data_IF_532935915263
#
_entry.id   IF_532935915263
#
_cell.length_a   1.000
_cell.length_b   1.000
_cell.length_c   1.000
_cell.angle_alpha   90.00
_cell.angle_beta   90.00
_cell.angle_gamma   90.00
#
_symmetry.space_group_name_H-M   'P 1'
#
loop_
_entity.id
_entity.type
_entity.pdbx_description
1 polymer ?
#
# COMPACT_ATOMS: atom_id res chain seq x y z
N UNK A 1 -22.23 15.21 -10.28
CA UNK A 1 -20.98 16.03 -10.62
C UNK A 1 -20.25 17.43 -9.27
N UNK A 2 -21.46 17.73 -8.67
CA UNK A 2 -20.08 18.33 -7.81
C UNK A 2 -19.75 17.75 -6.83
N UNK A 3 -19.60 16.19 -6.15
CA UNK A 3 -18.59 15.92 -5.59
C UNK A 3 -17.18 16.17 -5.68
N UNK A 4 -16.82 16.14 -6.97
CA UNK A 4 -15.57 16.50 -7.34
C UNK A 4 -14.68 17.94 -6.83
N UNK A 5 -15.13 19.01 -7.15
CA UNK A 5 -15.08 20.08 -6.79
C UNK A 5 -14.31 20.08 -5.36
N UNK A 6 -14.76 19.50 -4.50
CA UNK A 6 -14.20 19.67 -3.06
C UNK A 6 -13.22 18.74 -2.66
N UNK A 7 -13.51 17.76 -3.53
CA UNK A 7 -12.18 16.57 -3.15
C UNK A 7 -10.75 17.07 -3.78
N UNK A 8 -10.20 17.56 -5.09
CA UNK A 8 -8.88 18.19 -5.13
C UNK A 8 -8.58 19.09 -4.01
N UNK A 9 -8.94 19.81 -2.82
CA UNK A 9 -8.34 20.10 -2.10
C UNK A 9 -7.48 18.85 -1.07
N UNK A 10 -8.85 17.91 -1.13
CA UNK A 10 -8.41 16.60 -0.24
C UNK A 10 -7.43 16.14 -0.58
N UNK A 11 -7.07 15.45 -2.04
CA UNK A 11 -6.23 14.71 -2.86
C UNK A 11 -4.99 15.41 -2.52
N UNK A 12 -5.03 16.58 -1.99
CA UNK A 12 -3.38 17.19 -2.01
C UNK A 12 -3.19 17.13 -0.56
N UNK A 13 -4.04 16.60 0.51
CA UNK A 13 -3.81 16.80 1.79
C UNK A 13 -3.74 15.69 2.94
N UNK A 14 -2.63 14.97 2.39
CA UNK A 14 -1.66 13.59 2.57
C UNK A 14 -0.34 14.79 3.22
N UNK A 15 -0.27 14.24 4.54
CA UNK A 15 0.80 14.40 5.36
C UNK A 15 1.85 13.69 4.63
N UNK A 16 3.33 14.20 5.45
CA UNK A 16 4.74 13.29 5.11
C UNK A 16 4.57 11.79 4.92
N UNK A 17 3.80 10.98 5.54
CA UNK A 17 3.61 9.55 5.69
C UNK A 17 2.63 9.47 3.88
N UNK A 18 1.53 10.22 3.81
CA UNK A 18 1.16 10.02 2.21
C UNK A 18 1.98 10.71 1.17
N UNK A 19 2.93 11.51 1.50
CA UNK A 19 3.79 12.05 0.67
C UNK A 19 4.44 10.50 0.22
N UNK A 20 4.84 10.01 1.17
CA UNK A 20 5.91 9.02 1.23
C UNK A 20 4.87 7.56 0.23
N UNK A 21 3.79 7.80 0.67
CA UNK A 21 3.04 6.51 0.16
C UNK A 21 2.08 6.55 -1.02
N UNK A 22 0.94 7.79 -0.63
CA UNK A 22 0.09 8.22 -2.20
C UNK A 22 1.12 8.69 -3.22
N UNK A 23 2.18 8.95 -3.01
CA UNK A 23 2.92 9.71 -4.20
C UNK A 23 3.83 8.90 -5.05
N UNK A 24 4.34 8.01 -4.26
CA UNK A 24 5.08 6.82 -5.18
C UNK A 24 3.96 6.18 -5.90
N UNK A 25 2.72 5.49 -5.01
CA UNK A 25 1.78 4.60 -5.79
C UNK A 25 0.83 5.56 -6.77
N UNK A 26 0.70 6.86 -6.65
CA UNK A 26 -0.53 7.30 -7.26
C UNK A 26 0.60 7.32 -8.86
N UNK A 27 2.13 7.67 -8.74
CA UNK A 27 2.89 7.81 -9.95
C UNK A 27 2.93 6.33 -10.53
N UNK A 28 3.34 4.95 -9.89
CA UNK A 28 3.22 3.50 -9.71
C UNK A 28 1.91 2.98 -10.39
N UNK A 29 0.64 4.08 -10.58
CA UNK A 29 -0.57 3.23 -11.06
C UNK A 29 -1.15 4.15 -11.58
N UNK A 30 -0.82 5.45 -12.36
CA UNK A 30 -1.05 6.30 -13.17
C UNK A 30 -0.53 5.50 -14.63
N UNK A 31 0.71 5.22 -14.34
CA UNK A 31 1.13 4.62 -15.57
C UNK A 31 0.28 2.75 -15.83
N UNK A 32 0.14 2.00 -14.90
CA UNK A 32 -0.97 0.97 -14.76
C UNK A 32 -2.13 0.75 -16.10
N UNK A 33 -2.74 2.13 -15.85
CA UNK A 33 -3.80 2.36 -16.73
C UNK A 33 -3.81 2.15 -18.12
N UNK A 34 -2.57 2.58 -18.90
CA UNK A 34 -2.01 2.22 -19.98
C UNK A 34 -2.00 1.09 -20.44
N UNK A 35 -1.21 0.17 -19.59
CA UNK A 35 -1.40 -1.33 -19.79
C UNK A 35 -1.91 -2.26 -20.02
N UNK A 36 -3.77 -1.88 -19.34
CA UNK A 36 -5.22 -2.61 -19.98
C UNK A 36 -5.31 -2.36 -21.51
N UNK A 37 -5.03 -1.26 -22.45
CA UNK A 37 -5.18 -0.97 -23.75
C UNK A 37 -3.82 -2.04 -24.18
N UNK A 38 -2.39 -2.02 -24.34
CA UNK A 38 -1.66 -2.97 -24.65
C UNK A 38 -1.90 -3.96 -24.16
N UNK A 39 -2.71 -5.05 -23.39
CA UNK A 39 -2.89 -6.09 -22.89
C UNK A 39 -3.78 -6.89 -23.97
N UNK A 40 -5.04 -6.18 -23.92
CA UNK A 40 -6.37 -6.19 -25.20
C UNK A 40 -4.98 -6.51 -26.46
N UNK A 41 -4.26 -5.98 -26.96
CA UNK A 41 -3.77 -6.46 -27.96
C UNK A 41 -3.08 -7.35 -28.29
N UNK A 42 -1.87 -7.94 -27.39
CA UNK A 42 -1.24 -8.68 -26.76
C UNK A 42 -1.84 -9.75 -26.75
N UNK A 43 -3.23 -10.06 -26.24
CA UNK A 43 -4.17 -11.40 -26.42
C UNK A 43 -4.55 -11.58 -27.38
N UNK A 44 -4.83 -10.87 -28.25
CA UNK A 44 -4.94 -10.89 -29.66
C UNK A 44 -4.02 -11.70 -30.65
N UNK A 45 -2.73 -11.27 -30.41
CA UNK A 45 -1.17 -11.30 -30.84
C UNK A 45 -1.00 -12.92 -30.31
N UNK A 46 -1.10 -13.41 -29.24
CA UNK A 46 -1.10 -15.13 -28.14
C UNK A 46 -1.89 -15.73 -29.24
N UNK A 47 -3.24 -15.83 -29.01
CA UNK A 47 -4.03 -16.77 -29.92
C UNK A 47 -3.62 -17.21 -31.49
N UNK A 48 -2.74 -16.04 -32.56
CA UNK A 48 -2.28 -16.02 -33.39
C UNK A 48 -0.45 -16.81 -33.21
N UNK A 49 -0.47 -16.85 -32.40
CA UNK A 49 1.28 -17.43 -32.19
C UNK A 49 1.03 -19.17 -31.88
N UNK A 50 0.01 -19.24 -31.00
CA UNK A 50 0.31 -20.87 -30.30
C UNK A 50 -0.48 -22.56 -31.65
N UNK A 51 -0.73 -21.54 -32.95
CA UNK A 51 -0.80 -22.30 -34.06
C UNK A 51 0.50 -23.07 -34.75
N UNK A 52 1.45 -22.00 -34.25
CA UNK A 52 3.05 -22.47 -34.80
C UNK A 52 3.71 -22.85 -34.36
N UNK A 53 3.87 -23.12 -33.03
CA UNK A 53 4.86 -23.86 -31.71
C UNK A 53 4.99 -25.82 -31.31
N UNK A 54 3.81 -26.25 -31.91
CA UNK A 54 3.56 -27.66 -31.34
C UNK A 54 4.93 -28.84 -32.05
N UNK A 55 5.93 -27.92 -32.68
CA UNK A 55 6.56 -29.11 -33.43
C UNK A 55 7.83 -29.13 -32.80
N UNK A 56 8.42 -27.90 -31.74
CA UNK A 56 9.67 -28.59 -31.42
C UNK A 56 10.10 -28.63 -29.77
N UNK A 57 9.65 -29.23 -29.06
CA UNK A 57 9.46 -29.19 -27.23
C UNK A 57 9.96 -31.25 -27.72
N UNK A 58 10.49 -31.47 -28.11
CA UNK A 58 10.78 -32.67 -27.61
C UNK A 58 12.11 -33.17 -28.04
N UNK A 59 13.48 -32.34 -26.82
CA UNK A 59 14.19 -32.63 -26.65
C UNK A 59 15.10 -31.82 -25.86
N UNK A 60 15.38 -32.67 -24.80
CA UNK A 60 16.33 -31.71 -23.57
C UNK A 60 15.85 -31.60 -21.94
N UNK A 61 15.52 -32.65 -21.73
CA UNK A 61 15.42 -32.89 -20.03
C UNK A 61 16.58 -33.83 -19.53
N UNK A 62 17.68 -33.51 -18.34
CA UNK A 62 18.34 -34.22 -17.75
C UNK A 62 19.44 -32.78 -16.87
N UNK A 63 18.89 -32.32 -15.62
CA UNK A 63 20.07 -32.20 -14.67
C UNK A 63 19.11 -31.08 -13.60
N UNK A 64 19.37 -31.72 -12.57
CA UNK A 64 19.66 -30.78 -11.28
C UNK A 64 18.14 -30.93 -10.22
N UNK A 65 19.03 -32.36 -9.73
CA UNK A 65 17.89 -32.93 -8.74
C UNK A 65 18.76 -32.53 -7.30
N UNK A 66 19.72 -31.47 -7.00
CA UNK A 66 20.40 -31.03 -5.89
C UNK A 66 20.05 -29.41 -5.02
N UNK A 67 19.12 -29.07 -6.42
CA UNK A 67 18.74 -27.46 -6.00
C UNK A 67 17.10 -27.44 -5.28
N UNK A 68 16.55 -28.34 -5.74
CA UNK A 68 14.85 -28.62 -5.30
C UNK A 68 14.98 -28.58 -3.47
N UNK A 69 16.00 -29.48 -2.93
CA UNK A 69 15.96 -30.05 -1.02
C UNK A 69 16.32 -28.67 -0.47
N UNK A 70 16.76 -28.07 -0.78
CA UNK A 70 17.30 -26.53 -0.17
C UNK A 70 15.82 -25.70 -0.20
N UNK A 71 15.08 -25.62 -1.40
CA UNK A 71 13.63 -24.65 -1.85
C UNK A 71 12.95 -24.64 -0.92
N UNK A 72 12.74 -26.17 -0.76
CA UNK A 72 11.60 -27.22 0.02
C UNK A 72 11.37 -26.87 1.67
N UNK A 73 12.53 -26.95 2.14
CA UNK A 73 12.71 -26.57 3.86
C UNK A 73 12.84 -25.19 3.86
N UNK A 74 13.38 -24.51 3.40
CA UNK A 74 12.84 -22.93 3.24
C UNK A 74 11.33 -22.52 3.59
N UNK A 75 10.37 -22.81 2.19
CA UNK A 75 9.23 -23.06 2.21
C UNK A 75 8.66 -23.09 3.41
N UNK A 76 8.43 -24.38 3.78
CA UNK A 76 8.09 -25.12 4.68
C UNK A 76 8.29 -24.34 6.56
N UNK A 77 9.53 -24.06 6.34
CA UNK A 77 9.99 -22.86 8.06
C UNK A 77 9.38 -21.77 7.95
N UNK A 78 8.83 -20.93 6.61
CA UNK A 78 7.80 -19.47 6.13
C UNK A 78 6.31 -19.87 6.06
N UNK A 79 6.06 -20.84 5.76
CA UNK A 79 4.60 -21.21 6.30
C UNK A 79 4.22 -21.27 7.48
N UNK A 80 4.98 -21.90 8.57
CA UNK A 80 4.45 -21.81 9.62
C UNK A 80 4.92 -20.56 10.75
N UNK A 81 5.54 -19.66 10.15
CA UNK A 81 5.57 -18.27 10.42
C UNK A 81 4.46 -17.57 9.91
N UNK A 82 4.29 -17.71 8.61
CA UNK A 82 2.64 -17.07 8.17
C UNK A 82 1.60 -17.37 8.83
N UNK A 83 1.54 -18.85 9.31
CA UNK A 83 0.54 -19.16 9.83
C UNK A 83 0.20 -19.04 11.70
N UNK A 84 1.24 -18.68 11.87
CA UNK A 84 1.77 -17.88 13.34
C UNK A 84 1.48 -16.49 13.62
N UNK A 85 1.59 -16.02 12.21
CA UNK A 85 1.42 -14.42 12.17
C UNK A 85 -0.59 -14.49 12.17
N UNK A 86 -0.99 -15.62 11.57
CA UNK A 86 -2.63 -15.48 11.26
C UNK A 86 -3.33 -16.18 12.59
N UNK A 87 -2.65 -17.08 13.50
CA UNK A 87 -3.76 -17.71 14.36
C UNK A 87 -3.55 -16.69 15.78
N UNK A 88 -2.59 -15.58 15.40
CA UNK A 88 -3.32 -15.06 17.21
C UNK A 88 -4.79 -14.66 17.75
N UNK A 89 -4.77 -14.62 18.59
CA UNK A 89 -6.35 -14.35 18.58
C UNK A 89 -6.95 -13.07 17.96
N UNK A 90 -8.10 -13.60 17.57
CA UNK A 90 -9.24 -12.55 17.17
C UNK A 90 -9.30 -11.25 18.14
N UNK A 91 -9.31 -9.79 17.36
CA UNK A 91 -9.74 -8.72 18.36
C UNK A 91 -11.67 -9.28 18.74
N UNK A 92 -11.35 -9.18 19.81
CA UNK A 92 -13.24 -9.52 20.13
C UNK A 92 -13.41 -7.71 20.19
N UNK A 93 -14.44 -7.04 18.62
CA UNK A 93 -15.03 -6.18 18.74
C UNK A 93 -16.24 -5.91 19.37
N UNK A 94 -16.83 -6.20 20.83
CA UNK A 94 -17.97 -5.96 21.46
C UNK A 94 -18.24 -4.96 22.05
N UNK A 95 -18.23 -3.77 20.88
CA UNK A 95 -18.79 -2.08 21.09
C UNK A 95 -20.06 -2.29 20.41
N UNK A 96 -21.46 -3.02 21.04
CA UNK A 96 -23.18 -2.72 20.29
C UNK A 96 -23.51 -1.35 19.95
N UNK A 97 -22.78 -0.34 20.55
CA UNK A 97 -23.38 0.77 20.49
C UNK A 97 -22.89 1.95 19.61
N UNK A 98 -21.54 1.82 18.82
CA UNK A 98 -21.10 2.76 17.57
C UNK A 98 -21.45 2.12 16.20
N UNK A 99 -21.68 0.50 16.29
CA UNK A 99 -22.45 0.20 15.13
C UNK A 99 -23.25 0.45 14.17
N UNK A 100 -24.38 1.22 14.99
CA UNK A 100 -25.71 1.81 14.42
C UNK A 100 -25.77 3.34 13.75
N UNK A 101 -24.78 3.94 13.95
CA UNK A 101 -24.17 4.99 13.81
C UNK A 101 -23.72 5.03 12.11
N UNK A 102 -22.56 4.15 12.40
CA UNK A 102 -21.67 3.64 10.72
C UNK A 102 -22.71 3.25 9.73
N UNK A 103 -23.21 2.15 10.23
CA UNK A 103 -24.29 1.47 9.32
C UNK A 103 -24.97 2.83 8.80
N UNK A 104 -25.39 3.56 9.53
CA UNK A 104 -26.42 4.57 8.87
C UNK A 104 -26.21 5.41 8.12
N UNK A 105 -24.65 5.46 7.93
CA UNK A 105 -24.48 6.46 6.86
C UNK A 105 -23.83 5.94 4.95
N UNK A 106 -23.99 5.08 5.61
CA UNK A 106 -23.93 3.77 4.11
C UNK A 106 -25.30 4.08 3.04
N UNK A 107 -25.09 4.84 2.02
CA UNK A 107 -26.21 4.51 1.49
C UNK A 107 -25.59 3.85 -0.29
N UNK A 108 -26.28 2.61 0.01
CA UNK A 108 -26.22 1.53 -0.63
C UNK A 108 -26.96 2.27 -2.27
N UNK A 109 -25.91 1.80 -3.60
CA UNK A 109 -26.15 2.26 -4.51
C UNK A 109 -25.57 1.03 -5.77
N UNK A 110 -25.82 0.98 -6.74
CA UNK A 110 -25.47 -0.52 -7.79
C UNK A 110 -24.83 0.51 -9.00
N UNK A 111 -23.99 -0.05 -9.64
CA UNK A 111 -24.03 0.33 -10.79
C UNK A 111 -25.32 -0.10 -12.28
N UNK A 112 -25.30 0.53 -13.06
CA UNK A 112 -26.57 0.50 -13.89
C UNK A 112 -26.87 -0.69 -13.56
N UNK A 113 -27.86 -1.28 -13.72
CA UNK A 113 -28.34 -2.70 -14.35
C UNK A 113 -27.47 -3.59 -14.06
N UNK A 114 -26.94 -3.81 -12.74
CA UNK A 114 -26.37 -4.66 -12.30
C UNK A 114 -26.97 -5.01 -10.47
N UNK A 115 -25.84 -5.86 -9.84
CA UNK A 115 -25.81 -6.08 -8.46
C UNK A 115 -24.78 -5.86 -7.76
N UNK A 116 -23.61 -4.78 -8.63
CA UNK A 116 -22.26 -4.76 -8.17
C UNK A 116 -22.79 -3.33 -7.73
N UNK A 117 -21.75 -2.94 -6.46
CA UNK A 117 -22.06 -1.69 -5.98
C UNK A 117 -20.94 -0.42 -6.90
N UNK A 118 -22.20 0.43 -6.80
CA UNK A 118 -21.22 1.51 -7.20
C UNK A 118 -19.24 1.92 -6.82
N UNK A 119 -18.84 3.14 -6.89
CA UNK A 119 -17.66 3.85 -6.53
C UNK A 119 -18.01 4.41 -5.37
N UNK A 120 -18.64 5.34 -5.04
CA UNK A 120 -19.33 5.84 -3.99
C UNK A 120 -19.94 5.01 -2.74
N UNK A 121 -20.38 4.11 -2.84
CA UNK A 121 -20.67 2.62 -1.93
C UNK A 121 -19.75 1.92 -1.08
N UNK A 122 -18.60 1.60 -2.43
CA UNK A 122 -17.51 1.42 -2.02
C UNK A 122 -16.61 1.98 -0.92
N UNK A 123 -16.48 3.41 -1.39
CA UNK A 123 -15.82 4.41 -0.64
C UNK A 123 -16.50 4.44 0.57
N UNK A 124 -17.83 4.34 0.71
CA UNK A 124 -18.78 4.50 1.90
C UNK A 124 -18.23 3.67 3.17
N UNK A 125 -18.65 2.31 2.69
CA UNK A 125 -18.44 0.92 3.51
C UNK A 125 -16.91 1.51 3.90
N UNK A 126 -16.30 1.91 3.32
CA UNK A 126 -14.29 1.82 3.52
C UNK A 126 -14.38 2.88 4.40
N UNK A 127 -14.95 3.94 4.01
CA UNK A 127 -15.17 5.26 5.00
C UNK A 127 -15.56 4.63 6.89
N UNK A 128 -16.65 4.78 6.56
CA UNK A 128 -17.32 3.97 7.75
C UNK A 128 -17.42 2.65 8.97
N UNK A 129 -16.38 1.80 7.88
CA UNK A 129 -15.56 0.91 8.55
C UNK A 129 -14.18 1.46 9.98
N UNK A 130 -13.82 2.19 9.83
CA UNK A 130 -13.27 3.12 10.21
C UNK A 130 -13.39 3.25 11.99
N UNK A 131 -14.44 3.52 12.08
CA UNK A 131 -15.62 3.30 13.42
C UNK A 131 -15.60 2.48 14.11
N UNK A 132 -15.15 1.20 13.08
CA UNK A 132 -15.46 -0.19 14.33
C UNK A 132 -14.23 -0.35 15.24
N UNK A 133 -13.12 0.05 14.47
CA UNK A 133 -11.73 -0.07 14.96
C UNK A 133 -10.78 0.86 15.91
N UNK A 134 -11.67 1.99 16.09
CA UNK A 134 -10.59 3.25 16.78
C UNK A 134 -9.80 2.78 17.94
N UNK A 135 -10.65 2.88 19.09
CA UNK A 135 -10.09 2.40 20.29
C UNK A 135 -8.57 1.00 20.33
N UNK A 136 -9.44 0.28 19.68
CA UNK A 136 -7.94 -1.08 19.18
C UNK A 136 -7.25 -0.84 18.71
N UNK A 137 -7.03 0.01 17.50
CA UNK A 137 -6.10 0.74 16.88
C UNK A 137 -5.24 1.64 17.67
N UNK A 138 -5.55 2.00 18.37
CA UNK A 138 -4.96 3.26 19.28
C UNK A 138 -3.87 2.50 20.29
N UNK A 139 -4.84 1.73 21.19
CA UNK A 139 -3.82 0.89 22.34
C UNK A 139 -3.24 0.02 21.45
N UNK A 140 -3.39 -0.79 20.25
CA UNK A 140 -2.23 -1.72 19.85
C UNK A 140 -1.17 -0.99 18.91
N UNK A 141 -1.39 0.64 18.46
CA UNK A 141 -0.45 1.09 17.92
C UNK A 141 0.77 1.87 19.23
N UNK A 142 0.45 2.04 19.90
CA UNK A 142 0.63 2.61 21.26
C UNK A 142 1.71 1.92 21.90
N UNK A 143 1.45 0.23 22.23
CA UNK A 143 1.79 -0.47 22.70
C UNK A 143 3.21 -1.13 21.66
N UNK A 144 2.56 -1.50 20.52
CA UNK A 144 3.49 -1.89 19.33
C UNK A 144 5.02 -0.60 19.33
N UNK A 145 4.82 0.83 19.04
CA UNK A 145 5.40 2.00 19.09
C UNK A 145 6.60 1.51 20.54
N UNK A 146 5.82 1.65 21.50
CA UNK A 146 7.01 0.97 23.00
C UNK A 146 8.15 0.02 22.79
N UNK A 147 7.31 -1.09 22.58
CA UNK A 147 7.80 -2.57 22.32
C UNK A 147 8.76 -2.44 20.70
N UNK A 148 8.87 -1.75 20.00
CA UNK A 148 9.56 -1.41 18.67
C UNK A 148 10.62 -0.66 18.78
N UNK A 149 10.48 1.01 19.68
CA UNK A 149 12.02 1.56 19.89
C UNK A 149 12.78 0.85 21.22
N UNK A 150 12.12 -0.13 22.41
CA UNK A 150 12.85 -0.58 22.95
C UNK A 150 13.59 -1.56 22.11
N UNK A 151 13.19 -2.53 21.60
CA UNK A 151 14.02 -3.55 20.89
C UNK A 151 14.68 -2.91 19.84
N UNK A 152 14.66 -2.23 18.94
CA UNK A 152 15.74 -0.78 17.58
C UNK A 152 16.87 -0.84 18.39
N UNK A 153 17.07 -0.82 19.64
CA UNK A 153 18.10 -0.31 20.12
C UNK A 153 19.11 -1.42 21.09
N UNK A 154 18.15 -2.69 21.23
CA UNK A 154 18.84 -4.06 21.55
C UNK A 154 18.39 -5.42 21.07
N UNK A 155 17.54 -5.42 20.17
CA UNK A 155 17.61 -6.63 19.21
C UNK A 155 16.58 -6.81 17.95
N UNK A 156 17.20 -6.28 17.43
CA UNK A 156 17.50 -5.48 15.93
C UNK A 156 16.42 -7.00 15.18
N UNK A 157 16.25 -8.30 15.20
CA UNK A 157 15.65 -8.79 14.19
C UNK A 157 14.39 -9.05 15.20
N UNK A 158 13.92 -9.03 16.63
CA UNK A 158 12.67 -8.40 17.02
C UNK A 158 12.43 -7.29 16.62
N UNK A 159 13.10 -6.19 16.47
CA UNK A 159 12.50 -4.62 16.28
C UNK A 159 11.73 -4.92 14.63
N UNK A 160 12.60 -5.79 14.08
CA UNK A 160 12.27 -6.08 12.41
C UNK A 160 10.49 -7.80 12.45
N UNK A 161 10.11 -7.94 13.34
CA UNK A 161 8.83 -8.59 13.40
C UNK A 161 7.84 -7.98 13.65
N UNK A 162 8.03 -6.82 15.03
CA UNK A 162 7.43 -5.93 15.49
C UNK A 162 6.93 -4.75 14.11
N UNK A 163 7.80 -4.87 13.12
CA UNK A 163 7.15 -3.73 12.11
C UNK A 163 6.57 -4.29 11.78
N UNK A 164 6.84 -5.76 11.13
CA UNK A 164 6.10 -6.65 10.14
C UNK A 164 4.66 -6.81 10.92
N UNK A 165 4.40 -7.27 11.70
CA UNK A 165 3.58 -7.89 12.70
C UNK A 165 2.58 -6.54 13.16
N UNK A 166 3.23 -5.29 12.85
CA UNK A 166 2.32 -3.91 13.17
C UNK A 166 1.54 -3.60 12.22
N UNK A 167 1.98 -3.91 10.90
CA UNK A 167 1.39 -3.71 9.59
C UNK A 167 0.51 -4.42 9.14
N UNK A 168 0.83 -6.25 9.38
CA UNK A 168 0.11 -7.11 9.13
C UNK A 168 -0.98 -7.41 10.19
N UNK A 169 -1.01 -6.51 11.46
CA UNK A 169 -2.15 -6.18 12.33
C UNK A 169 -3.31 -4.81 12.19
N UNK A 170 -2.35 -4.29 11.45
CA UNK A 170 -3.60 -2.96 10.86
C UNK A 170 -4.34 -3.20 9.76
N UNK A 171 -3.83 -4.12 8.82
CA UNK A 171 -4.53 -4.55 7.90
C UNK A 171 -5.48 -5.56 8.33
N UNK A 172 -5.57 -6.24 9.11
CA UNK A 172 -6.56 -7.87 10.14
C UNK A 172 -7.58 -6.51 10.70
N UNK A 173 -7.43 -5.57 11.48
CA UNK A 173 -7.90 -4.89 11.69
C UNK A 173 -8.98 -3.75 10.76
N UNK A 174 -8.33 -3.42 9.51
CA UNK A 174 -9.40 -2.73 8.86
C UNK A 174 -10.18 -3.95 7.89
N UNK A 175 -9.79 -5.07 7.64
CA UNK A 175 -10.58 -6.35 7.02
C UNK A 175 -11.84 -6.64 7.80
N UNK A 176 -11.51 -6.64 9.20
CA UNK A 176 -12.38 -7.54 9.93
C UNK A 176 -13.37 -6.12 10.25
N UNK A 177 -13.01 -5.03 10.73
CA UNK A 177 -13.78 -3.76 10.36
C UNK A 177 -15.54 -3.86 9.14
N UNK A 178 -14.32 -3.88 8.41
CA UNK A 178 -15.33 -4.07 7.20
C UNK A 178 -16.48 -5.48 6.92
N UNK A 179 -15.96 -6.72 7.52
CA UNK A 179 -16.71 -7.84 7.41
C UNK A 179 -17.85 -7.63 8.21
N UNK A 180 -17.51 -6.55 9.23
CA UNK A 180 -18.66 -6.33 10.62
C UNK A 180 -19.44 -5.34 9.74
N UNK A 181 -19.06 -4.72 9.24
CA UNK A 181 -19.73 -3.37 8.59
C UNK A 181 -20.54 -4.10 7.69
N UNK A 182 -20.37 -4.59 7.10
CA UNK A 182 -20.68 -5.43 5.97
C UNK A 182 -22.12 -6.55 6.13
N UNK A 183 -21.70 -7.09 7.59
CA UNK A 183 -22.62 -7.90 7.99
C UNK A 183 -23.87 -6.73 8.76
N UNK A 184 -23.60 -6.17 9.00
CA UNK A 184 -24.41 -4.95 10.49
C UNK A 184 -25.66 -4.38 9.03
N UNK A 185 -25.20 -3.73 7.99
CA UNK A 185 -26.06 -3.56 6.58
C UNK A 185 -26.54 -4.75 5.79
N UNK A 186 -26.31 -5.81 6.46
CA UNK A 186 -26.66 -7.08 5.02
C UNK A 186 -26.50 -7.07 3.79
N UNK A 187 -24.93 -6.64 3.25
CA UNK A 187 -24.27 -7.11 2.51
C UNK A 187 -23.86 -8.04 2.49
N UNK A 188 -23.42 -9.02 1.17
CA UNK A 188 -22.90 -9.90 1.47
C UNK A 188 -21.51 -9.91 0.47
N UNK A 189 -20.74 -10.42 1.43
CA UNK A 189 -18.92 -10.01 0.99
C UNK A 189 -18.69 -10.41 0.06
N UNK A 190 -19.14 -11.40 -0.60
CA UNK A 190 -18.75 -11.95 -1.82
C UNK A 190 -19.46 -10.51 -3.37
N UNK A 191 -20.12 -10.30 -2.84
CA UNK A 191 -20.94 -9.34 -3.93
C UNK A 191 -19.95 -7.84 -3.93
N UNK A 192 -19.64 -7.45 -2.35
CA UNK A 192 -18.52 -6.71 -1.84
C UNK A 192 -17.30 -6.62 -2.96
N UNK A 193 -16.45 -7.54 -2.62
CA UNK A 193 -15.27 -8.15 -3.45
C UNK A 193 -15.40 -8.23 -4.81
N UNK A 194 -16.03 -8.71 -5.28
CA UNK A 194 -16.45 -8.67 -6.85
C UNK A 194 -16.84 -7.45 -7.50
N UNK A 195 -17.36 -7.03 -6.31
CA UNK A 195 -17.79 -5.24 -6.56
C UNK A 195 -16.52 -4.20 -6.51
N UNK A 196 -15.46 -4.51 -6.01
CA UNK A 196 -14.59 -3.64 -6.31
C UNK A 196 -13.27 -4.55 -7.27
N UNK A 197 -13.44 -5.88 -7.69
CA UNK A 197 -13.02 -6.51 -8.99
C UNK A 197 -13.39 -5.69 -10.33
N UNK A 198 -14.77 -5.71 -10.01
CA UNK A 198 -15.11 -4.79 -11.87
C UNK A 198 -14.91 -4.11 -11.94
N UNK A 199 -14.77 -2.61 -10.36
CA UNK A 199 -14.09 -1.09 -10.62
C UNK A 199 -12.88 -1.25 -10.81
N UNK A 200 -12.10 -1.95 -10.49
CA UNK A 200 -10.66 -2.84 -10.60
C UNK A 200 -10.08 -2.25 -12.41
N UNK A 201 -10.89 -3.56 -12.51
CA UNK A 201 -10.97 -3.66 -13.98
C UNK A 201 -11.77 -2.50 -14.64
N UNK A 202 -12.75 -1.87 -14.29
CA UNK A 202 -13.08 -0.55 -15.25
C UNK A 202 -12.22 0.54 -14.79
N UNK A 203 -10.94 0.82 -14.43
CA UNK A 203 -9.98 1.52 -14.25
C UNK A 203 -9.73 1.91 -12.78
N UNK A 204 -10.95 2.03 -12.18
CA UNK A 204 -10.74 2.73 -10.73
C UNK A 204 -9.63 2.33 -9.82
N UNK A 205 -9.13 1.30 -10.46
CA UNK A 205 -7.75 1.04 -9.17
C UNK A 205 -7.16 1.97 -8.17
N UNK A 206 -6.82 3.12 -9.37
CA UNK A 206 -6.12 4.39 -8.75
C UNK A 206 -7.17 5.15 -7.62
N UNK A 207 -8.18 4.84 -7.77
CA UNK A 207 -9.34 5.93 -7.08
C UNK A 207 -9.44 4.96 -5.71
N UNK A 208 -9.77 3.79 -5.99
CA UNK A 208 -9.66 2.96 -4.74
C UNK A 208 -8.59 2.84 -3.89
N UNK A 209 -7.43 2.50 -4.40
CA UNK A 209 -5.96 2.98 -3.61
C UNK A 209 -6.19 4.19 -3.08
N UNK A 210 -6.38 5.52 -3.60
CA UNK A 210 -6.53 6.85 -2.69
C UNK A 210 -7.75 6.98 -1.71
N UNK A 211 -8.49 5.85 -1.81
CA UNK A 211 -9.35 5.90 -1.05
C UNK A 211 -8.74 5.14 0.31
N UNK A 212 -8.10 3.75 0.28
CA UNK A 212 -7.59 2.74 0.97
C UNK A 212 -6.66 3.83 1.62
N UNK A 213 -5.94 4.60 1.03
CA UNK A 213 -4.66 5.61 1.58
C UNK A 213 -4.86 6.64 2.40
N UNK A 214 -6.53 7.47 2.10
CA UNK A 214 -6.93 8.14 2.56
C UNK A 214 -7.44 7.64 3.88
N UNK A 215 -8.19 6.56 3.91
CA UNK A 215 -8.33 5.61 5.51
C UNK A 215 -7.55 5.69 6.41
N UNK A 216 -6.09 4.84 6.12
CA UNK A 216 -5.23 4.99 6.56
C UNK A 216 -4.90 6.05 7.38
N UNK A 217 -4.67 6.98 6.72
CA UNK A 217 -4.64 8.61 7.35
C UNK A 217 -5.48 8.94 8.46
N UNK A 218 -6.89 8.59 8.05
CA UNK A 218 -7.72 8.57 8.72
C UNK A 218 -8.14 8.02 10.25
N UNK A 219 -7.60 6.77 9.81
CA UNK A 219 -7.39 5.82 11.28
C UNK A 219 -6.31 6.18 12.45
N UNK A 220 -5.43 6.67 11.43
CA UNK A 220 -3.83 7.35 12.15
C UNK A 220 -4.13 9.40 13.14
N UNK A 221 -5.48 9.74 12.20
CA UNK A 221 -5.49 10.84 12.77
C UNK A 221 -6.26 10.65 14.20
N UNK A 222 -6.53 8.92 14.44
CA UNK A 222 -7.30 9.22 15.54
C UNK A 222 -6.49 8.97 16.86
N UNK A 223 -5.20 8.33 16.68
CA UNK A 223 -4.27 8.63 17.46
C UNK A 223 -4.33 10.46 18.33
N UNK A 224 -3.90 10.39 19.74
CA UNK A 224 -3.71 11.69 20.52
C UNK A 224 -1.96 12.40 19.74
N UNK A 225 -2.34 13.29 19.63
CA UNK A 225 -1.18 14.71 19.20
C UNK A 225 -1.14 14.92 20.44
N UNK A 226 0.17 15.09 20.91
CA UNK A 226 0.90 15.64 21.77
C UNK A 226 1.91 17.13 21.50
N UNK A 227 2.20 16.77 20.22
CA UNK A 227 3.31 18.07 20.06
C UNK A 227 2.80 19.16 19.26
N UNK A 228 2.46 20.60 18.86
CA UNK A 228 2.29 21.44 18.06
C UNK A 228 3.71 21.37 17.06
N UNK A 229 3.54 21.39 15.64
CA UNK A 229 5.45 21.18 14.83
C UNK A 229 5.11 22.51 14.17
N UNK A 230 6.16 23.39 14.17
CA UNK A 230 6.07 24.46 13.28
C UNK A 230 6.46 23.57 12.09
N UNK A 231 6.08 24.68 11.04
CA UNK A 231 6.51 24.89 9.18
C UNK A 231 7.90 24.42 9.35
N UNK A 232 8.62 25.59 9.83
CA UNK A 232 10.31 25.13 10.01
C UNK A 232 10.86 23.52 10.27
N UNK A 233 9.97 23.17 11.05
CA UNK A 233 10.44 21.81 12.20
C UNK A 233 10.12 20.77 10.98
N UNK A 234 9.15 21.04 10.19
CA UNK A 234 8.75 19.96 9.13
C UNK A 234 9.52 19.93 8.36
N UNK A 235 9.98 20.93 7.65
CA UNK A 235 11.24 21.05 6.66
C UNK A 235 12.51 20.26 6.86
N UNK A 236 13.03 20.83 8.77
CA UNK A 236 13.86 19.92 9.26
C UNK A 236 13.31 18.53 9.24
N UNK A 237 12.48 18.00 9.70
CA UNK A 237 11.75 16.51 9.92
C UNK A 237 12.21 15.98 8.36
N UNK A 238 11.55 16.38 7.35
CA UNK A 238 11.54 15.95 5.64
C UNK A 238 13.36 15.79 5.69
N UNK A 239 13.94 16.94 5.76
CA UNK A 239 15.41 16.91 5.65
C UNK A 239 16.21 15.49 5.93
N UNK A 240 15.45 15.42 7.37
CA UNK A 240 15.94 14.32 8.16
C UNK A 240 15.41 12.41 7.77
N UNK A 241 14.18 12.65 6.95
CA UNK A 241 13.51 11.68 5.89
C UNK A 241 14.55 11.27 4.61
N UNK A 242 15.40 12.09 3.99
CA UNK A 242 15.94 12.32 3.17
C UNK A 242 17.43 11.59 3.78
N UNK A 243 17.60 12.30 4.90
CA UNK A 243 19.22 11.51 5.23
C UNK A 243 19.39 10.14 5.58
N UNK A 244 18.08 9.85 6.56
CA UNK A 244 17.92 8.07 6.76
C UNK A 244 17.63 7.62 5.02
N UNK A 245 17.11 7.92 4.35
CA UNK A 245 16.37 7.00 3.27
C UNK A 245 18.02 6.59 2.52
N UNK A 246 18.79 7.99 2.06
CA UNK A 246 19.92 8.01 1.41
C UNK A 246 21.18 7.12 2.04
N UNK A 247 21.15 7.46 3.93
CA UNK A 247 22.91 7.01 4.28
C UNK A 247 21.91 5.84 4.81
N UNK A 248 21.08 5.36 5.27
CA UNK A 248 20.73 3.61 6.25
C UNK A 248 20.03 2.81 4.83
N UNK A 249 20.17 3.11 3.58
CA UNK A 249 19.53 1.85 2.31
C UNK A 249 19.78 0.81 2.52
N UNK A 250 20.84 0.02 2.74
CA UNK A 250 21.25 -1.06 2.88
C UNK A 250 20.35 -1.60 4.33
N UNK A 251 19.70 -0.95 5.44
CA UNK A 251 19.36 -1.63 6.52
C UNK A 251 17.64 -1.81 6.25
N UNK A 252 17.55 -0.66 5.00
CA UNK A 252 15.87 -0.69 4.85
C UNK A 252 15.42 -1.88 4.11
N UNK A 253 16.83 -1.92 3.02
CA UNK A 253 16.73 -3.35 1.62
C UNK A 253 16.51 -4.56 2.73
N UNK A 254 17.38 -4.75 3.69
CA UNK A 254 17.98 -5.87 4.27
C UNK A 254 16.34 -6.15 5.22
N UNK A 255 15.61 -5.10 5.71
CA UNK A 255 14.71 -5.89 6.14
C UNK A 255 13.04 -5.98 5.08
N UNK A 256 13.10 -5.51 4.14
CA UNK A 256 12.31 -5.71 2.90
C UNK A 256 12.17 -6.63 2.20
N UNK A 257 13.73 -7.29 2.06
CA UNK A 257 13.86 -8.35 1.23
C UNK A 257 13.50 -9.54 1.90
N UNK A 258 13.18 -9.43 3.77
CA UNK A 258 12.56 -10.43 3.46
C UNK A 258 10.97 -10.82 3.58
N UNK A 259 10.73 -9.71 3.38
CA UNK A 259 9.23 -8.61 2.63
C UNK A 259 8.39 -10.09 1.51
N UNK A 260 10.06 -9.94 0.22
CA UNK A 260 9.43 -10.53 -1.07
C UNK A 260 8.47 -11.53 -1.24
N UNK A 261 8.35 -12.64 -0.52
CA UNK A 261 7.36 -13.69 -0.56
C UNK A 261 6.75 -13.36 -0.15
N UNK A 262 5.84 -12.87 0.44
CA UNK A 262 4.39 -12.01 0.60
C UNK A 262 3.84 -11.97 -0.51
N UNK A 263 2.37 -12.06 -1.11
CA UNK A 263 1.69 -11.75 -2.02
C UNK A 263 1.33 -10.16 -1.64
N UNK A 264 1.26 -9.31 -2.82
CA UNK A 264 1.34 -7.79 -2.57
C UNK A 264 2.01 -7.30 -1.97
N UNK A 265 3.04 -7.93 -1.80
CA UNK A 265 4.16 -7.37 -0.90
C UNK A 265 4.59 -5.18 -1.40
N UNK A 266 4.58 -5.60 -2.62
CA UNK A 266 4.96 -4.09 -3.01
C UNK A 266 3.65 -3.03 -2.53
N UNK A 267 2.88 -3.19 -2.35
CA UNK A 267 1.78 -2.34 -1.36
C UNK A 267 2.07 -2.07 -0.28
N UNK A 268 2.85 -2.85 0.29
CA UNK A 268 3.11 -2.86 2.22
C UNK A 268 4.37 -2.15 2.64
N UNK A 269 5.52 -1.81 1.07
CA UNK A 269 6.69 -1.57 1.28
C UNK A 269 6.65 -0.43 1.72
N UNK A 270 5.87 0.88 1.62
CA UNK A 270 5.70 1.77 1.60
C UNK A 270 5.33 2.38 2.94
N UNK A 271 4.18 1.34 3.87
CA UNK A 271 4.04 1.20 5.34
C UNK A 271 5.13 1.15 6.32
N UNK A 272 5.96 -0.29 5.80
CA UNK A 272 7.10 -1.11 6.25
C UNK A 272 8.05 0.42 6.78
N UNK A 273 8.27 0.87 5.71
CA UNK A 273 9.29 2.07 5.62
C UNK A 273 9.21 3.42 6.40
N UNK A 274 7.55 4.35 6.08
CA UNK A 274 7.00 4.97 6.79
C UNK A 274 7.43 4.18 8.29
N UNK A 275 6.73 3.36 8.96
CA UNK A 275 6.51 2.83 10.54
C UNK A 275 8.37 3.17 10.96
N UNK A 276 9.78 2.73 9.90
CA UNK A 276 10.57 2.75 10.50
C UNK A 276 11.24 4.13 10.80
N UNK A 277 11.12 4.35 9.66
CA UNK A 277 11.30 6.11 9.36
C UNK A 277 10.74 7.08 10.45
N UNK A 278 9.43 6.99 10.99
CA UNK A 278 8.48 7.46 12.16
C UNK A 278 9.29 7.16 13.36
N UNK A 279 9.44 5.73 13.53
CA UNK A 279 10.77 5.35 15.05
C UNK A 279 12.01 6.56 15.08
N UNK A 280 12.74 6.70 13.76
CA UNK A 280 13.94 7.31 13.70
C UNK A 280 13.52 8.86 13.90
N UNK A 281 12.43 9.32 13.22
CA UNK A 281 12.04 10.89 13.74
C UNK A 281 11.70 11.12 15.37
N UNK A 282 11.32 10.27 16.09
CA UNK A 282 10.71 10.14 17.47
C UNK A 282 12.17 10.05 18.08
N UNK A 283 12.87 9.58 17.68
CA UNK A 283 13.84 9.26 18.50
C UNK A 283 15.17 10.69 18.29
N UNK A 284 14.75 11.35 17.40
CA UNK A 284 15.40 12.71 17.01
C UNK A 284 15.20 13.83 17.36
N UNK A 285 13.74 13.35 17.61
CA UNK A 285 13.01 14.90 17.51
C UNK A 285 11.74 14.80 18.63
N UNK A 286 11.72 13.79 19.09
CA UNK A 286 10.20 13.67 19.66
C UNK A 286 8.87 13.62 18.93
N UNK A 287 9.03 13.84 17.84
CA UNK A 287 7.35 13.85 17.43
C UNK A 287 7.01 12.81 16.83
N UNK A 288 5.76 12.42 17.05
CA UNK A 288 5.00 11.65 16.24
C UNK A 288 4.37 11.57 15.12
N UNK A 289 3.65 11.04 14.16
CA UNK A 289 3.54 11.12 12.84
C UNK A 289 2.14 12.14 12.82
N UNK A 290 1.11 11.73 13.68
CA UNK A 290 -0.50 12.80 14.19
C UNK A 290 0.12 14.07 14.41
N UNK A 291 1.26 14.34 15.41
CA UNK A 291 1.54 15.56 15.24
C UNK A 291 2.08 16.47 13.95
N UNK A 292 2.80 15.77 13.02
CA UNK A 292 3.34 16.19 11.71
C UNK A 292 1.95 16.33 11.06
N UNK A 293 0.95 15.54 10.68
CA UNK A 293 -0.37 15.36 9.44
C UNK A 293 -0.89 16.68 10.22
N UNK A 294 -1.02 17.01 10.94
CA UNK A 294 -1.56 18.35 11.60
C UNK A 294 -0.75 19.40 10.64
N UNK A 295 0.05 19.58 10.50
CA UNK A 295 0.73 20.55 9.84
C UNK A 295 0.68 20.67 8.69
N UNK A 296 1.00 19.90 8.02
CA UNK A 296 0.89 19.43 6.43
C UNK A 296 -0.33 19.46 5.74
N UNK A 297 -1.26 19.63 6.42
CA UNK A 297 -2.44 20.34 6.14
C UNK A 297 -2.52 21.73 6.04
N UNK A 298 -1.79 22.41 6.68
CA UNK A 298 -1.86 23.94 6.99
C UNK A 298 -1.59 24.32 5.49
N UNK A 299 -2.14 25.36 5.26
CA UNK A 299 -2.38 26.14 3.64
C UNK A 299 -1.09 26.50 3.15
N UNK A 300 -0.12 27.34 3.96
CA UNK A 300 1.15 27.71 4.46
C UNK A 300 2.36 26.91 4.44
N UNK A 301 2.00 25.49 4.48
CA UNK A 301 2.73 24.28 4.32
C UNK A 301 2.42 23.86 2.72
N UNK A 302 1.41 23.91 2.37
CA UNK A 302 0.44 23.02 1.40
C UNK A 302 1.15 24.36 -0.20
N UNK A 303 1.21 25.66 0.48
CA UNK A 303 1.87 26.39 -0.10
C UNK A 303 3.30 26.47 -0.75
N UNK A 304 4.16 25.41 0.42
CA UNK A 304 5.48 25.92 0.31
C UNK A 304 6.04 24.92 -1.05
N UNK A 305 7.01 26.14 -2.16
CA UNK A 305 7.88 25.24 -2.61
C UNK A 305 8.99 24.08 -1.97
N UNK A 306 9.34 24.57 -0.82
CA UNK A 306 11.20 24.22 -0.65
C UNK A 306 10.16 22.63 -0.44
N UNK A 307 9.03 22.76 0.56
CA UNK A 307 8.63 21.66 1.02
C UNK A 307 8.03 20.64 0.24
N UNK A 308 7.80 21.01 -1.03
CA UNK A 308 7.38 20.22 -2.20
C UNK A 308 8.55 20.06 -3.25
N UNK A 309 9.77 20.46 -3.41
CA UNK A 309 10.90 20.02 -3.35
C UNK A 309 11.18 19.00 -2.97
N UNK A 310 11.33 18.81 -1.01
CA UNK A 310 11.86 18.02 -0.43
C UNK A 310 10.67 16.62 -0.06
N UNK A 311 9.70 16.67 -0.86
CA UNK A 311 8.50 15.64 -0.80
C UNK A 311 9.09 15.02 -2.10
N UNK A 312 9.45 15.64 -3.48
CA UNK A 312 9.70 14.97 -4.51
C UNK A 312 10.92 14.04 -4.24
N UNK A 313 11.82 14.67 -3.63
CA UNK A 313 13.39 14.11 -3.39
C UNK A 313 12.96 12.81 -2.72
N UNK A 314 12.11 13.02 -1.61
CA UNK A 314 11.71 11.53 -1.06
C UNK A 314 10.98 10.88 -1.74
N UNK A 315 10.43 10.75 -2.91
CA UNK A 315 9.49 9.93 -3.88
C UNK A 315 10.72 9.04 -4.56
N UNK A 316 11.73 9.90 -4.76
CA UNK A 316 12.82 9.68 -5.82
C UNK A 316 13.39 9.01 -5.43
N UNK A 317 13.85 8.68 -4.05
CA UNK A 317 14.73 8.15 -3.01
C UNK A 317 14.05 6.81 -2.79
N UNK A 318 12.52 6.53 -2.26
CA UNK A 318 11.62 5.79 -2.54
C UNK A 318 11.87 4.47 -3.68
N UNK A 319 11.43 5.44 -4.57
CA UNK A 319 11.54 4.85 -6.21
C UNK A 319 12.81 4.09 -6.54
N UNK A 320 13.63 4.81 -6.41
CA UNK A 320 15.89 4.26 -6.44
C UNK A 320 15.34 2.96 -5.59
N UNK A 321 14.89 2.86 -4.54
CA UNK A 321 14.89 1.90 -3.29
C UNK A 321 14.20 0.84 -3.71
N UNK A 322 12.97 0.82 -4.34
CA UNK A 322 12.09 -0.29 -4.87
C UNK A 322 13.02 -0.61 -5.73
N UNK A 323 13.60 -0.01 -6.46
CA UNK A 323 14.13 -0.88 -7.79
C UNK A 323 15.16 -1.66 -7.82
N UNK A 324 16.21 -1.37 -6.65
CA UNK A 324 17.48 -1.88 -5.96
C UNK A 324 16.61 -3.76 -5.44
N UNK A 325 15.54 -3.07 -5.44
CA UNK A 325 15.13 -4.85 -4.39
C UNK A 325 14.64 -5.85 -5.96
N UNK A 326 15.15 -5.16 -6.86
CA UNK A 326 14.62 -5.96 -8.19
C UNK A 326 12.75 -5.92 -8.67
N UNK A 327 12.32 -5.36 -7.52
CA UNK A 327 10.85 -4.48 -7.93
C UNK A 327 11.16 -3.45 -9.19
N UNK A 328 11.25 -4.03 -9.77
CA UNK A 328 11.88 -3.79 -11.47
C UNK A 328 10.27 -3.27 -11.82
N UNK A 329 9.79 -2.09 -11.09
CA UNK A 329 8.62 -0.77 -12.30
C UNK A 329 9.27 -1.22 -13.45
N UNK A 330 8.96 -2.11 -14.35
CA UNK A 330 8.91 -1.69 -15.55
C UNK A 330 8.28 -0.01 -16.02
N UNK A 331 9.45 1.11 -15.94
CA UNK A 331 8.83 2.09 -16.49
C UNK A 331 8.51 1.97 -18.25
N UNK A 332 7.35 2.25 -18.22
CA UNK A 332 6.44 1.84 -19.57
C UNK A 332 7.04 2.49 -20.36
N UNK A 333 7.47 3.48 -20.28
CA UNK A 333 8.14 4.75 -21.28
C UNK A 333 9.40 3.74 -21.58
N UNK A 334 10.18 3.25 -21.29
CA UNK A 334 11.27 2.25 -21.29
C UNK A 334 10.92 0.89 -21.77
N UNK A 335 9.51 0.77 -21.50
CA UNK A 335 8.97 -0.62 -22.33
C UNK A 335 8.53 -0.66 -23.68
N UNK A 336 8.26 0.65 -23.84
CA UNK A 336 7.58 1.39 -24.84
C UNK A 336 8.38 1.38 -25.66
N UNK A 337 9.19 2.35 -25.35
CA UNK A 337 10.85 2.75 -26.35
C UNK A 337 11.71 1.30 -26.92
N UNK A 338 11.47 0.43 -25.59
CA UNK A 338 11.76 -1.17 -25.55
C UNK A 338 10.99 -1.86 -27.31
N UNK A 339 9.82 -1.72 -26.68
CA UNK A 339 9.11 -2.59 -28.12
C UNK A 339 8.74 -1.44 -29.11
N UNK A 340 9.24 -0.67 -28.83
CA UNK A 340 9.55 0.40 -30.37
C UNK A 340 10.45 0.16 -30.88
N UNK A 341 11.60 -0.02 -30.35
CA UNK A 341 12.80 0.01 -30.80
C UNK A 341 13.32 -1.51 -31.71
N UNK A 342 12.43 -2.52 -30.77
CA UNK A 342 12.46 -3.98 -31.11
C UNK A 342 11.15 -4.37 -32.84
N UNK A 343 10.51 -3.14 -32.42
CA UNK A 343 9.64 -3.10 -33.72
C UNK A 343 10.26 -2.08 -34.69
N UNK A 344 11.25 -1.51 -34.67
CA UNK A 344 11.77 -0.88 -35.69
C UNK A 344 13.25 -1.97 -36.06
N UNK A 345 13.53 -2.92 -35.21
CA UNK A 345 14.53 -3.39 -35.64
C UNK A 345 14.17 -4.69 -36.45
N UNK A 346 12.58 -5.08 -36.64
CA UNK A 346 11.93 -5.71 -37.54
C UNK A 346 11.83 -7.37 -36.68
N UNK A 347 11.86 -6.83 -35.31
CA UNK A 347 11.65 -7.90 -34.20
C UNK A 347 10.45 -8.14 -33.82
N UNK A 348 9.78 -7.53 -34.17
CA UNK A 348 7.68 -7.16 -33.88
C UNK A 348 7.47 -6.62 -35.18
N UNK A 349 6.84 -7.59 -36.41
CA UNK A 349 6.09 -7.52 -37.24
C UNK A 349 4.55 -7.29 -36.80
N UNK A 350 3.93 -5.99 -37.05
CA UNK A 350 2.37 -5.87 -37.08
C UNK A 350 1.94 -6.15 -38.19
N UNK A 351 0.79 -7.41 -37.87
CA UNK A 351 -0.39 -8.26 -38.03
C UNK A 351 -1.27 -7.73 -37.48
#
# INVERSE_FOLDING_TARGET
MSFFKNNKTAIVLGGSALALTAGVVIYLNSKKQDKKEVKEEKQLIKETIEDDQEEKVKRGVKRSHNQEQVEVQADQEQESKQQQLQEREQPDFSVKTKTSIASSRVKVQFLNGTDNFDFATIAAILESSLDYIGEEYITYTQKNREERRKARTSDVERYKELVLEYNAQVEKFILTAQDQLLTDINIDKEIYEKSIEILIQSGYYQQLYMVQSAMRQKISDKLPRNNQVSKEKIKEIIQYQLEILNNQKDTFIAIISQLQYLPDIAELIPFVLNTMIQDMIFEKFGIEEEDQATQMSAQDVIEDPTIHGLLKQIEESMLNMMQQLGLNYIDEEQELEEIERLREQGQYSEN
#
